data_IF_618276734114
#
_entry.id   IF_618276734114
#
_cell.length_a   1.000
_cell.length_b   1.000
_cell.length_c   1.000
_cell.angle_alpha   90.00
_cell.angle_beta   90.00
_cell.angle_gamma   90.00
#
_symmetry.space_group_name_H-M   'P 1'
#
loop_
_entity.id
_entity.type
_entity.pdbx_description
1 polymer ?
#
# COMPACT_ATOMS: atom_id res chain seq x y z
N UNK A 1 -8.06 15.18 10.82
CA UNK A 1 -7.46 14.71 11.60
C UNK A 1 -7.11 12.95 11.04
N UNK A 2 -5.53 12.64 11.10
CA UNK A 2 -5.57 11.47 10.59
C UNK A 2 -5.89 10.02 10.99
N UNK A 3 -6.64 9.64 10.52
CA UNK A 3 -7.28 8.73 11.59
C UNK A 3 -6.03 7.30 11.07
N UNK A 4 -5.72 6.77 13.04
CA UNK A 4 -4.89 5.83 12.56
C UNK A 4 -5.36 4.54 12.48
N UNK A 5 -5.57 4.15 11.05
CA UNK A 5 -6.25 2.97 10.56
C UNK A 5 -5.91 1.63 10.97
N UNK A 6 -6.36 1.14 11.89
CA UNK A 6 -5.72 -0.44 12.24
C UNK A 6 -6.46 -1.30 11.49
N UNK A 7 -6.04 -1.94 10.47
CA UNK A 7 -6.55 -3.11 10.03
C UNK A 7 -6.31 -4.21 10.28
N UNK A 8 -7.27 -5.21 10.52
CA UNK A 8 -6.22 -6.66 10.87
C UNK A 8 -5.91 -7.19 10.52
N UNK A 9 -5.21 -7.88 11.12
CA UNK A 9 -4.06 -8.89 10.53
C UNK A 9 -4.39 -9.79 9.14
N UNK A 10 -6.19 -10.70 9.56
CA UNK A 10 -6.55 -11.04 8.56
C UNK A 10 -6.93 -10.76 7.21
N UNK A 11 -7.12 -9.55 7.48
CA UNK A 11 -7.42 -8.64 6.42
C UNK A 11 -6.69 -8.44 4.71
N UNK A 12 -5.01 -7.99 5.88
CA UNK A 12 -3.78 -7.92 5.35
C UNK A 12 -3.30 -9.30 4.25
N UNK A 13 -3.39 -10.07 4.97
CA UNK A 13 -3.11 -12.11 4.51
C UNK A 13 -4.04 -12.40 2.99
N UNK A 14 -5.26 -11.48 2.89
CA UNK A 14 -5.92 -12.34 2.20
C UNK A 14 -6.32 -10.84 0.60
N UNK A 15 -5.93 -11.89 -0.62
CA UNK A 15 -6.50 -10.74 -1.30
C UNK A 15 -7.09 -9.99 -1.29
N UNK A 16 -7.35 -8.52 -1.36
CA UNK A 16 -8.03 -7.94 -1.60
C UNK A 16 -7.76 -6.97 -2.52
N UNK A 17 -9.15 -6.09 -2.80
CA UNK A 17 -9.23 -4.66 -3.83
C UNK A 17 -9.59 -3.78 -2.58
N UNK A 18 -8.59 -2.22 -3.00
CA UNK A 18 -9.29 -1.38 -2.25
C UNK A 18 -9.52 -0.28 -3.48
N UNK A 19 -10.62 0.53 -2.30
CA UNK A 19 -10.81 2.00 -3.29
C UNK A 19 -9.72 2.96 -3.16
N UNK A 20 -8.83 2.77 -2.67
CA UNK A 20 -8.09 3.75 -2.65
C UNK A 20 -6.49 3.63 -2.90
N UNK A 21 -5.45 4.72 -2.98
CA UNK A 21 -4.30 4.54 -3.32
C UNK A 21 -3.76 4.19 -1.80
N UNK A 22 -2.31 3.38 -1.87
CA UNK A 22 -2.02 3.34 -0.96
C UNK A 22 -0.10 3.31 -1.23
N UNK A 23 0.38 4.26 -0.46
CA UNK A 23 2.05 4.14 -0.71
C UNK A 23 2.28 3.74 0.78
N UNK A 24 3.32 1.92 0.90
CA UNK A 24 3.38 1.77 2.04
C UNK A 24 5.23 1.98 1.87
N UNK A 25 5.60 2.18 3.12
CA UNK A 25 6.86 2.38 3.28
C UNK A 25 7.42 1.51 4.42
N UNK A 26 8.34 0.67 4.48
CA UNK A 26 8.67 -0.46 5.61
C UNK A 26 9.64 0.03 6.27
N UNK A 27 9.51 0.16 7.50
CA UNK A 27 11.28 0.40 8.50
C UNK A 27 11.98 -0.74 9.43
N UNK A 28 10.65 -2.16 9.12
CA UNK A 28 11.78 -3.02 9.99
C UNK A 28 10.69 -4.28 9.07
N UNK A 29 11.31 -5.18 8.55
CA UNK A 29 10.94 -5.88 7.42
C UNK A 29 10.88 -7.55 7.21
N UNK A 30 10.40 -7.96 7.38
CA UNK A 30 10.11 -9.56 7.22
C UNK A 30 9.27 -10.05 6.45
N UNK A 31 9.18 -10.48 5.26
CA UNK A 31 8.00 -10.94 4.18
C UNK A 31 7.69 -10.95 2.85
N UNK A 32 6.59 -11.12 2.35
CA UNK A 32 6.01 -10.86 0.99
C UNK A 32 5.25 -10.26 0.68
N UNK A 33 4.89 -9.41 -0.15
CA UNK A 33 3.91 -8.46 -0.86
C UNK A 33 3.46 -8.49 -2.23
N UNK A 34 2.64 -9.57 -2.20
CA UNK A 34 1.85 -9.81 -3.72
C UNK A 34 1.08 -8.75 -4.56
N UNK A 35 1.11 -8.39 -5.62
CA UNK A 35 0.86 -7.45 -6.28
C UNK A 35 0.16 -8.01 -7.67
N UNK A 36 -1.23 -7.93 -8.16
CA UNK A 36 -1.23 -8.71 -9.30
C UNK A 36 -1.35 -9.84 -10.06
N UNK A 37 -0.66 -10.85 -8.39
CA UNK A 37 -0.22 -12.17 -8.49
C UNK A 37 1.09 -12.04 -8.69
N UNK A 38 1.88 -11.17 -8.96
CA UNK A 38 3.68 -11.15 -8.37
C UNK A 38 4.21 -11.13 -6.87
N UNK A 39 5.17 -11.88 -6.82
CA UNK A 39 5.47 -11.96 -6.03
C UNK A 39 6.81 -10.65 -5.32
N UNK A 40 6.67 -10.38 -4.17
CA UNK A 40 7.95 -9.53 -4.26
C UNK A 40 8.47 -9.43 -2.71
N UNK A 41 9.49 -9.64 -2.87
CA UNK A 41 10.67 -9.12 -1.28
C UNK A 41 10.81 -7.51 -0.55
N UNK A 42 9.85 -7.96 0.75
CA UNK A 42 9.48 -6.78 1.36
C UNK A 42 10.76 -6.58 2.57
N UNK A 43 11.64 -5.80 2.23
CA UNK A 43 13.05 -5.24 2.56
C UNK A 43 12.87 -4.27 3.72
N UNK A 44 13.62 -4.02 4.54
CA UNK A 44 13.98 -2.37 4.80
C UNK A 44 13.88 -1.34 3.65
N UNK A 45 13.80 -0.07 3.76
CA UNK A 45 13.26 0.91 3.17
C UNK A 45 12.43 0.63 1.90
N UNK A 46 11.88 -0.55 1.42
CA UNK A 46 10.71 -0.74 0.48
C UNK A 46 9.96 0.00 0.41
N UNK A 47 9.43 0.33 -0.52
CA UNK A 47 8.55 1.51 -1.03
C UNK A 47 7.48 0.54 -2.17
N UNK A 48 6.35 0.58 -1.74
CA UNK A 48 5.26 0.27 -2.84
C UNK A 48 4.19 0.67 -2.92
N UNK A 49 4.09 0.91 -3.99
CA UNK A 49 2.81 1.60 -4.25
C UNK A 49 1.19 0.64 -4.73
N UNK A 50 0.51 1.10 -4.00
CA UNK A 50 -0.76 0.14 -4.85
C UNK A 50 -1.91 0.96 -5.17
N UNK A 51 -1.98 1.12 -6.50
CA UNK A 51 -3.27 1.88 -7.53
C UNK A 51 -4.48 1.30 -6.82
N UNK A 52 -5.48 2.45 -7.33
CA UNK A 52 -6.86 2.20 -6.80
C UNK A 52 -7.10 1.03 -7.44
N UNK A 53 -7.85 -0.09 -7.00
CA UNK A 53 -9.12 -1.26 -6.78
C UNK A 53 -7.80 -2.16 -7.60
N UNK A 54 -6.47 -2.40 -7.37
CA UNK A 54 -5.43 -3.29 -7.81
C UNK A 54 -5.64 -4.31 -6.80
N UNK A 55 -5.37 -5.48 -7.18
CA UNK A 55 -5.34 -6.95 -6.10
C UNK A 55 -3.75 -6.54 -5.31
N UNK A 56 -4.03 -6.69 -4.47
CA UNK A 56 -2.66 -7.19 -3.49
C UNK A 56 -3.17 -7.89 -1.75
N UNK A 57 -1.79 -8.27 -1.15
CA UNK A 57 -2.10 -8.59 -0.03
C UNK A 57 -0.48 -9.05 0.35
N UNK A 58 -0.46 -9.32 1.93
CA UNK A 58 0.86 -9.83 2.62
C UNK A 58 0.69 -11.34 2.61
N UNK A 59 2.03 -11.67 2.91
CA UNK A 59 2.33 -12.68 3.53
C UNK A 59 3.72 -12.97 4.38
N UNK A 60 3.25 -13.63 5.48
CA UNK A 60 4.69 -13.55 7.02
C UNK A 60 4.87 -12.28 7.35
N UNK A 61 4.20 -11.19 7.64
CA UNK A 61 4.00 -10.38 8.18
C UNK A 61 4.34 -9.66 9.48
N UNK A 62 3.95 -10.87 10.40
CA UNK A 62 4.20 -10.67 12.07
C UNK A 62 5.50 -9.40 12.44
N UNK A 63 6.59 -9.41 12.08
CA UNK A 63 7.36 -8.73 12.59
C UNK A 63 7.62 -7.74 11.50
N UNK A 64 6.93 -7.16 10.34
CA UNK A 64 7.01 -5.89 9.41
C UNK A 64 6.96 -4.86 10.50
N UNK A 65 7.00 -3.50 10.37
CA UNK A 65 6.99 -2.28 10.79
C UNK A 65 6.81 -1.56 9.47
N UNK A 66 6.19 -0.47 9.48
CA UNK A 66 5.97 0.48 8.58
C UNK A 66 5.05 1.35 8.62
N UNK A 67 5.27 2.79 7.92
CA UNK A 67 3.72 3.58 7.54
C UNK A 67 3.14 3.44 6.32
N UNK A 68 1.80 3.39 6.28
CA UNK A 68 1.06 3.97 4.88
C UNK A 68 0.72 4.92 5.08
N UNK A 69 0.48 5.79 3.41
CA UNK A 69 -0.20 6.84 2.94
C UNK A 69 -1.11 6.32 2.81
N UNK A 70 -2.41 6.77 2.59
CA UNK A 70 -3.87 6.13 2.17
C UNK A 70 -4.24 7.47 1.35
N UNK A 71 -4.60 7.27 -0.04
CA UNK A 71 -5.36 8.65 -0.43
C UNK A 71 -6.29 8.15 -1.48
N UNK A 72 -6.95 9.36 -1.56
CA UNK A 72 -8.69 8.76 -3.46
C UNK A 72 -8.14 9.21 -4.22
N UNK A 73 -8.64 9.06 -5.02
CA UNK A 73 -9.01 9.17 -6.67
C UNK A 73 -9.18 11.16 -6.46
N UNK A 74 -10.20 11.34 -5.73
CA UNK A 74 -10.34 13.24 -5.89
C UNK A 74 -8.90 14.03 -5.24
N UNK A 75 -8.08 12.95 -3.95
CA UNK A 75 -7.36 13.88 -3.84
C UNK A 75 -6.12 14.42 -5.01
N UNK A 76 -5.95 12.95 -5.21
CA UNK A 76 -5.12 13.11 -6.79
C UNK A 76 -5.55 14.08 -7.60
N UNK A 77 -6.91 14.14 -8.03
CA UNK A 77 -7.20 15.20 -8.87
C UNK A 77 -7.49 16.45 -8.50
N UNK A 78 -7.19 16.97 -7.84
CA UNK A 78 -7.58 18.13 -6.52
C UNK A 78 -6.08 18.82 -6.56
N UNK A 79 -4.92 17.82 -6.24
CA UNK A 79 -3.52 18.23 -5.72
C UNK A 79 -2.61 18.33 -6.40
N UNK A 80 -2.85 17.42 -7.54
CA UNK A 80 -2.01 17.21 -8.87
C UNK A 80 -1.97 18.54 -9.69
N UNK A 81 -0.77 19.65 -9.95
CA UNK A 81 -0.76 20.18 -10.98
C UNK A 81 0.09 18.93 -12.05
N UNK A 82 -0.70 18.66 -12.62
CA UNK A 82 -0.21 18.46 -14.07
C UNK A 82 -0.02 19.26 -14.90
N UNK A 83 1.50 19.66 -14.86
CA UNK A 83 2.09 20.22 -15.80
C UNK A 83 1.64 19.33 -17.30
N UNK A 84 0.53 20.13 -17.61
CA UNK A 84 0.21 19.60 -19.10
C UNK A 84 1.69 19.30 -19.82
N UNK A 85 1.88 17.87 -19.91
CA UNK A 85 3.40 17.30 -21.06
C UNK A 85 1.99 16.16 -21.87
N UNK A 86 1.45 17.52 -22.42
CA UNK A 86 0.84 16.87 -23.62
C UNK A 86 0.80 17.85 -24.72
#
# INVERSE_FOLDING_TARGET
MPAIYKKSKSKLSTPHRQEFYGLFYFTNSYGKHFIDFKEYDIKKGSVFFISNEQIHYFKNIEKTEGNVILFTNSFLENHFLIEQMF
#
